data_IF_677682332432
#
_entry.id   IF_677682332432
#
_cell.length_a   1.000
_cell.length_b   1.000
_cell.length_c   1.000
_cell.angle_alpha   90.00
_cell.angle_beta   90.00
_cell.angle_gamma   90.00
#
_symmetry.space_group_name_H-M   'P 1'
#
loop_
_entity.id
_entity.type
_entity.pdbx_description
1 polymer ?
#
# COMPACT_ATOMS: atom_id res chain seq x y z
N UNK A 1 15.90 9.60 -18.18
CA UNK A 1 15.59 9.94 -17.10
C UNK A 1 14.35 10.21 -16.67
N UNK A 2 13.51 9.13 -15.69
CA UNK A 2 12.42 9.75 -15.17
C UNK A 2 12.57 9.65 -13.83
N UNK A 3 12.82 10.89 -13.14
CA UNK A 3 13.72 11.33 -12.18
C UNK A 3 12.24 12.19 -11.84
N UNK A 4 11.57 11.65 -10.29
CA UNK A 4 10.61 12.76 -9.23
C UNK A 4 9.00 12.99 -10.38
N UNK A 5 7.96 11.86 -10.04
CA UNK A 5 6.81 12.47 -9.27
C UNK A 5 5.80 11.58 -8.93
N UNK A 6 5.20 11.39 -8.12
CA UNK A 6 3.93 10.75 -7.59
C UNK A 6 3.21 10.01 -9.15
N UNK A 7 2.99 10.77 -10.16
CA UNK A 7 2.35 10.93 -11.08
C UNK A 7 2.88 10.36 -12.57
N UNK A 8 4.41 9.48 -12.50
CA UNK A 8 4.67 9.10 -13.63
C UNK A 8 3.98 7.79 -14.08
N UNK A 9 3.47 6.88 -13.61
CA UNK A 9 2.57 6.16 -13.92
C UNK A 9 1.14 6.41 -14.40
N UNK A 10 0.55 7.89 -14.16
CA UNK A 10 -0.76 8.27 -14.72
C UNK A 10 -0.26 8.43 -15.93
N UNK A 11 0.74 9.09 -16.83
CA UNK A 11 1.21 9.19 -18.19
C UNK A 11 1.74 8.04 -18.44
N UNK A 12 1.82 6.85 -18.15
CA UNK A 12 2.65 6.18 -18.45
C UNK A 12 1.74 5.04 -19.57
N UNK A 13 2.50 4.51 -20.57
CA UNK A 13 1.54 3.30 -21.24
C UNK A 13 1.67 2.21 -20.57
N UNK A 14 0.13 1.55 -20.81
CA UNK A 14 -0.58 -0.07 -20.69
C UNK A 14 0.82 -0.79 -20.24
N UNK A 15 1.72 -0.75 -20.96
CA UNK A 15 2.89 -1.68 -20.58
C UNK A 15 3.43 -1.47 -19.86
N UNK A 16 4.01 0.03 -19.15
CA UNK A 16 4.57 0.26 -18.30
C UNK A 16 3.92 0.34 -16.89
N UNK A 17 2.55 0.56 -17.41
CA UNK A 17 1.75 0.09 -15.77
C UNK A 17 1.59 -1.14 -15.59
N UNK A 18 2.15 -2.23 -16.45
CA UNK A 18 1.89 -3.44 -16.09
C UNK A 18 3.53 -4.08 -15.91
N UNK A 19 4.54 -3.53 -15.82
CA UNK A 19 5.86 -3.45 -15.44
C UNK A 19 6.02 -3.19 -14.19
N UNK A 20 6.32 -4.43 -13.55
CA UNK A 20 6.56 -4.40 -12.15
C UNK A 20 7.45 -4.14 -11.72
N UNK A 21 8.61 -3.42 -12.26
CA UNK A 21 9.84 -2.78 -11.73
C UNK A 21 9.71 -1.48 -11.73
N UNK A 22 8.86 -0.98 -13.17
CA UNK A 22 8.51 0.22 -12.74
C UNK A 22 7.52 0.92 -11.95
N UNK A 23 6.74 -0.01 -11.68
CA UNK A 23 5.71 0.01 -10.81
C UNK A 23 5.86 0.31 -9.19
N UNK A 24 6.58 -0.70 -8.95
CA UNK A 24 7.76 -0.86 -7.54
C UNK A 24 8.51 0.51 -7.49
N UNK A 25 9.37 0.90 -8.51
CA UNK A 25 9.96 1.87 -8.27
C UNK A 25 8.95 3.51 -7.97
N UNK A 26 7.58 3.57 -8.36
CA UNK A 26 6.82 4.22 -8.73
C UNK A 26 6.11 4.26 -7.18
N UNK A 27 6.00 3.46 -6.92
CA UNK A 27 5.12 3.37 -5.23
C UNK A 27 6.20 3.39 -4.08
N UNK A 28 7.43 3.29 -4.31
CA UNK A 28 8.50 3.22 -3.34
C UNK A 28 8.59 4.63 -3.42
N UNK A 29 8.58 5.91 -4.28
CA UNK A 29 8.53 7.04 -4.57
C UNK A 29 7.06 7.51 -3.56
N UNK A 30 6.32 6.99 -4.27
CA UNK A 30 5.00 7.91 -3.92
C UNK A 30 4.14 6.43 -4.02
N UNK A 31 3.58 5.89 -2.60
CA UNK A 31 2.60 4.85 -2.28
C UNK A 31 1.00 5.32 -3.28
N UNK A 32 0.81 6.72 -3.23
CA UNK A 32 -0.65 6.99 -4.07
C UNK A 32 -0.63 6.05 -5.66
N UNK A 33 0.76 6.01 -6.29
CA UNK A 33 1.00 5.60 -7.51
C UNK A 33 0.51 4.02 -7.84
N UNK A 34 -0.08 3.33 -7.16
CA UNK A 34 -0.39 1.67 -7.09
C UNK A 34 -2.01 2.35 -7.44
N UNK A 35 -2.84 3.43 -7.60
CA UNK A 35 -3.86 3.95 -8.17
C UNK A 35 -4.08 3.15 -9.84
N UNK A 36 -2.56 3.53 -10.73
CA UNK A 36 -2.34 3.57 -11.42
C UNK A 36 -1.46 2.06 -12.27
N UNK A 37 -1.51 1.27 -11.60
CA UNK A 37 -0.72 -0.22 -11.13
C UNK A 37 -2.15 -0.93 -11.96
N UNK A 38 -1.96 -1.89 -12.99
CA UNK A 38 -2.18 -2.90 -13.70
C UNK A 38 -3.34 -3.73 -12.27
N UNK A 39 -4.28 -4.69 -12.66
CA UNK A 39 -5.52 -4.89 -11.74
C UNK A 39 -4.39 -6.27 -11.22
N UNK A 40 -3.25 -6.76 -12.19
CA UNK A 40 -2.61 -8.04 -11.66
C UNK A 40 -1.57 -6.95 -10.54
N UNK A 41 -1.19 -5.98 -10.96
CA UNK A 41 0.02 -5.53 -10.26
C UNK A 41 -0.66 -5.20 -8.66
N UNK A 42 -2.25 -4.58 -8.59
CA UNK A 42 -2.46 -4.37 -7.39
C UNK A 42 -3.14 -5.22 -6.40
N UNK A 43 -3.16 -7.02 -6.98
CA UNK A 43 -3.00 -8.05 -6.38
C UNK A 43 -1.24 -8.57 -5.81
N UNK A 44 -0.74 -7.59 -6.52
CA UNK A 44 0.80 -8.09 -6.47
C UNK A 44 1.31 -7.75 -4.70
N UNK A 45 1.40 -8.65 -4.21
CA UNK A 45 1.91 -8.59 -2.20
C UNK A 45 2.80 -7.51 -2.24
N UNK A 46 4.31 -8.08 -2.78
CA UNK A 46 5.33 -7.02 -2.88
C UNK A 46 4.95 -5.52 -3.23
N UNK A 47 4.47 -5.47 -4.27
CA UNK A 47 3.55 -4.05 -4.53
C UNK A 47 3.21 -3.47 -3.94
N UNK A 48 1.70 -3.84 -3.68
CA UNK A 48 1.28 -3.43 -2.25
C UNK A 48 1.64 -2.84 -1.13
N UNK A 49 2.99 -4.13 -0.63
CA UNK A 49 3.37 -4.11 0.94
C UNK A 49 4.14 -2.70 0.59
N UNK A 50 5.42 -2.39 -0.73
CA UNK A 50 5.45 -1.64 -0.75
C UNK A 50 5.17 -0.15 -0.83
N UNK A 51 3.85 0.36 -1.34
CA UNK A 51 2.98 0.95 -1.45
C UNK A 51 2.38 1.42 -0.04
N UNK A 52 2.03 0.64 0.46
CA UNK A 52 1.15 0.74 1.80
C UNK A 52 2.23 0.97 3.50
N UNK A 53 3.58 0.79 3.34
CA UNK A 53 4.56 1.41 3.74
C UNK A 53 5.25 2.76 3.69
N UNK A 54 4.97 3.15 2.50
CA UNK A 54 5.00 4.61 1.98
C UNK A 54 3.90 5.36 2.32
N UNK A 55 2.89 5.19 2.36
CA UNK A 55 1.30 5.49 2.50
C UNK A 55 -0.11 5.10 2.59
N UNK A 56 -0.10 4.66 4.15
CA UNK A 56 -1.00 3.64 4.04
C UNK A 56 -2.60 3.70 3.84
N UNK A 57 -2.79 4.79 3.49
CA UNK A 57 -3.96 4.82 2.35
C UNK A 57 -4.06 4.41 1.04
N UNK A 58 -2.73 3.91 0.40
CA UNK A 58 -2.70 2.85 -0.55
C UNK A 58 -3.60 1.65 -0.66
N UNK A 59 -3.50 1.53 0.39
CA UNK A 59 -4.86 -0.11 0.82
C UNK A 59 -5.51 0.36 -0.17
N UNK A 60 -6.28 1.18 -0.02
CA UNK A 60 -7.77 1.39 -1.21
C UNK A 60 -7.26 1.21 -2.22
N UNK A 61 -6.33 0.87 -3.45
CA UNK A 61 -6.09 0.44 -4.45
C UNK A 61 -5.60 -1.21 -4.45
N UNK A 62 -5.32 -1.73 -3.45
CA UNK A 62 -4.96 -2.89 -3.75
C UNK A 62 -6.29 -3.86 -3.95
N UNK A 63 -5.70 -5.13 -4.29
CA UNK A 63 -6.73 -6.27 -4.41
C UNK A 63 -7.68 -6.54 -3.35
N UNK A 64 -9.03 -6.47 -3.50
CA UNK A 64 -9.73 -6.81 -2.28
C UNK A 64 -9.34 -8.55 -1.56
N UNK A 65 -8.43 -9.19 -2.24
CA UNK A 65 -7.83 -10.60 -1.65
C UNK A 65 -6.76 -9.78 -0.47
N UNK A 66 -6.04 -8.60 -1.16
CA UNK A 66 -4.78 -8.47 -0.43
C UNK A 66 -5.41 -7.00 0.76
N UNK A 67 -6.58 -6.64 0.60
CA UNK A 67 -7.40 -5.74 1.70
C UNK A 67 -7.55 -6.57 2.61
N UNK A 68 -8.13 -7.93 2.47
CA UNK A 68 -7.93 -8.80 3.88
C UNK A 68 -6.85 -9.70 4.43
N UNK A 69 -5.50 -9.20 3.89
CA UNK A 69 -3.98 -9.90 4.50
C UNK A 69 -4.36 -8.91 6.04
N UNK A 70 -4.06 -9.26 6.64
CA UNK A 70 -3.74 -8.82 7.69
C UNK A 70 -2.77 -8.23 7.83
N UNK A 71 -1.43 -8.83 7.19
CA UNK A 71 -0.18 -7.93 7.71
C UNK A 71 0.05 -7.09 6.70
N UNK A 72 -0.82 -6.96 5.76
CA UNK A 72 -0.55 -5.49 4.90
C UNK A 72 -2.17 -4.67 5.38
N UNK A 73 -2.73 -5.12 6.01
CA UNK A 73 -3.81 -4.31 6.46
C UNK A 73 -2.79 -3.94 7.83
N UNK A 74 -2.16 -4.41 8.84
CA UNK A 74 -1.59 -3.93 9.94
C UNK A 74 -0.32 -3.11 9.69
N UNK A 75 0.65 -2.94 8.55
CA UNK A 75 1.27 -1.94 7.91
C UNK A 75 0.83 -1.05 7.43
N UNK A 76 -0.66 -1.10 7.13
CA UNK A 76 -1.46 0.17 6.28
C UNK A 76 -1.94 1.24 7.69
N UNK A 77 -2.27 0.16 8.16
CA UNK A 77 -2.63 0.47 9.43
C UNK A 77 -1.72 1.60 10.66
N UNK A 78 -0.88 0.96 10.32
CA UNK A 78 0.68 1.83 11.42
C UNK A 78 1.11 3.01 10.36
N UNK A 79 0.70 2.80 9.51
CA UNK A 79 1.50 3.76 8.54
C UNK A 79 0.07 4.61 8.48
N UNK A 80 -1.18 4.52 8.68
CA UNK A 80 -2.24 6.05 8.89
C UNK A 80 -3.57 5.03 9.39
N UNK A 81 -3.90 4.92 10.62
CA UNK A 81 -4.91 4.59 11.50
C UNK A 81 -6.09 4.54 10.51
N UNK A 82 -6.29 5.79 9.56
CA UNK A 82 -7.75 6.15 8.60
C UNK A 82 -7.91 4.64 7.77
N UNK A 83 -6.44 4.12 7.13
CA UNK A 83 -6.27 3.23 6.31
C UNK A 83 -6.90 1.87 6.69
N UNK A 84 -7.54 1.94 7.95
CA UNK A 84 -8.33 0.76 8.80
C UNK A 84 -9.83 0.37 7.65
N UNK A 85 -10.01 1.56 7.33
CA UNK A 85 -11.42 1.84 6.55
C UNK A 85 -11.68 1.14 5.20
N UNK A 86 -10.72 1.31 4.47
CA UNK A 86 -10.40 0.10 3.65
C UNK A 86 -10.14 -1.42 3.56
N UNK A 87 -9.60 -1.93 4.50
CA UNK A 87 -9.78 -3.06 4.84
C UNK A 87 -10.60 -3.83 4.81
N UNK A 88 -10.92 -5.18 4.87
CA UNK A 88 -11.32 -6.04 4.26
C UNK A 88 -12.88 -5.42 5.64
N UNK A 89 -14.48 -6.69 5.63
CA UNK A 89 -15.01 -5.98 6.69
C UNK A 89 -14.69 -7.16 7.63
N UNK A 90 -14.43 -8.07 7.81
CA UNK A 90 -14.04 -9.38 8.33
C UNK A 90 -12.98 -9.04 9.47
N UNK A 91 -12.06 -7.98 9.02
CA UNK A 91 -11.00 -7.68 9.43
C UNK A 91 -11.25 -6.28 10.08
N UNK A 92 -11.96 -5.25 9.84
CA UNK A 92 -12.43 -3.99 10.64
C UNK A 92 -13.70 -4.72 11.40
N UNK A 93 -14.07 -5.61 11.65
CA UNK A 93 -15.02 -5.99 12.34
C UNK A 93 -14.64 -6.77 13.48
N UNK A 94 -13.66 -7.24 13.57
CA UNK A 94 -12.76 -8.11 14.37
C UNK A 94 -12.10 -7.14 15.48
N UNK A 95 -12.28 -6.94 16.58
CA UNK A 95 -12.00 -6.20 17.28
C UNK A 95 -10.55 -6.23 18.34
N UNK A 96 -9.97 -7.94 17.75
CA UNK A 96 -8.62 -8.19 18.59
C UNK A 96 -7.64 -7.39 17.27
N UNK A 97 -8.38 -8.00 16.29
CA UNK A 97 -7.29 -7.44 14.75
C UNK A 97 -7.69 -5.56 15.04
N UNK A 98 -8.50 -4.44 14.95
CA UNK A 98 -8.16 -3.20 15.60
C UNK A 98 -7.44 -2.85 16.74
N UNK A 99 -8.24 -3.92 17.48
CA UNK A 99 -7.02 -2.96 18.59
C UNK A 99 -5.34 -3.73 18.34
N UNK A 100 -4.90 -4.37 18.10
CA UNK A 100 -3.89 -5.10 17.30
C UNK A 100 -2.86 -3.96 16.68
N UNK A 101 -3.80 -3.72 15.73
CA UNK A 101 -3.23 -2.91 14.55
C UNK A 101 -2.95 -1.24 14.69
N UNK A 102 -3.72 -1.08 16.09
CA UNK A 102 -3.73 0.41 16.54
C UNK A 102 -2.78 0.36 17.16
N UNK A 103 -2.20 -0.26 18.22
CA UNK A 103 -1.54 -0.32 19.45
C UNK A 103 -0.01 -0.60 18.93
N UNK A 104 0.58 -0.86 17.98
CA UNK A 104 1.58 -1.26 17.57
C UNK A 104 2.47 0.41 16.97
N UNK A 105 3.79 0.76 17.56
CA UNK A 105 4.04 2.14 16.58
C UNK A 105 3.94 1.95 15.51
N UNK A 106 4.35 3.19 14.98
CA UNK A 106 4.80 3.32 13.33
C UNK A 106 6.00 2.97 12.67
N UNK A 107 6.49 2.05 11.89
CA UNK A 107 7.57 1.57 11.16
C UNK A 107 8.59 2.37 11.02
N UNK A 108 8.37 3.71 11.36
CA UNK A 108 9.14 4.92 11.31
C UNK A 108 10.46 5.17 12.81
N UNK A 109 9.77 4.87 13.40
CA UNK A 109 10.19 4.96 14.92
C UNK A 109 11.69 4.86 15.19
N UNK A 110 11.81 3.86 14.75
CA UNK A 110 13.91 3.09 14.72
C UNK A 110 14.57 2.95 13.84
N UNK A 111 15.33 5.00 13.66
CA UNK A 111 16.28 5.37 12.64
C UNK A 111 15.97 6.65 13.78
N UNK A 112 16.88 6.34 14.59
CA UNK A 112 18.02 7.37 15.60
C UNK A 112 19.09 6.69 16.22
N UNK A 113 19.81 6.28 15.44
CA UNK A 113 21.48 5.66 15.54
C UNK A 113 22.29 6.28 14.49
#
# INVERSE_FOLDING_TARGET
>A
AVTKSGGALLYASPALRNDRNIVLKAVADSGGSLEYASDRLRGDREVVLTAVRQRGMALRYASDELRGDPEIVKVAVRQSKRALVYASEHLRKDPKFVKEASSQPPLHASRYE
#
